data_IF_946068627699
#
_entry.id   IF_946068627699
#
_cell.length_a   1.000
_cell.length_b   1.000
_cell.length_c   1.000
_cell.angle_alpha   90.00
_cell.angle_beta   90.00
_cell.angle_gamma   90.00
#
_symmetry.space_group_name_H-M   'P 1'
#
loop_
_entity.id
_entity.type
_entity.pdbx_description
1 polymer ?
#
# COMPACT_ATOMS: atom_id res chain seq x y z
N UNK A 1 5.65 -1.62 24.20
CA UNK A 1 4.34 -0.82 24.00
C UNK A 1 3.20 -1.10 23.85
N UNK A 2 2.94 -0.36 23.78
CA UNK A 2 1.15 -0.83 24.05
C UNK A 2 0.18 -0.97 22.88
N UNK A 3 0.96 -1.58 21.66
CA UNK A 3 0.83 -1.28 19.86
C UNK A 3 0.11 0.19 19.96
N UNK A 4 0.96 0.81 20.21
CA UNK A 4 0.50 2.23 19.51
C UNK A 4 1.22 2.57 18.15
N UNK A 5 0.65 2.27 17.49
CA UNK A 5 1.36 2.57 15.81
C UNK A 5 0.60 4.12 15.45
N UNK A 6 1.64 4.88 14.99
CA UNK A 6 0.37 6.24 15.33
C UNK A 6 1.85 7.19 13.93
N UNK A 7 1.37 7.49 12.93
CA UNK A 7 2.15 8.23 12.15
C UNK A 7 1.59 9.65 12.37
N UNK A 8 2.70 10.36 12.71
CA UNK A 8 2.79 11.72 12.60
C UNK A 8 2.40 12.57 11.59
N UNK A 9 3.03 11.88 10.17
CA UNK A 9 3.50 12.60 8.98
C UNK A 9 1.70 12.59 8.41
N UNK A 10 0.81 11.60 8.45
CA UNK A 10 -0.22 11.76 7.75
C UNK A 10 -0.89 12.46 8.47
N UNK A 11 -1.26 13.13 9.56
CA UNK A 11 -2.26 13.85 10.12
C UNK A 11 -2.82 15.10 9.33
N UNK A 12 -2.12 15.57 8.71
CA UNK A 12 -2.06 16.47 7.60
C UNK A 12 -2.82 16.26 5.78
N UNK A 13 -2.74 14.81 6.22
CA UNK A 13 -3.21 14.11 4.79
C UNK A 13 -4.46 13.46 4.57
N UNK A 14 -4.21 13.63 3.13
CA UNK A 14 -5.70 12.85 2.21
C UNK A 14 -6.91 12.84 2.54
N UNK A 15 -6.51 12.07 4.10
CA UNK A 15 -7.89 11.49 4.98
C UNK A 15 -8.81 12.91 5.45
N UNK A 16 -9.99 13.00 5.00
CA UNK A 16 -11.10 13.87 5.49
C UNK A 16 -11.39 13.51 6.87
N UNK A 17 -10.83 12.73 7.31
CA UNK A 17 -11.40 12.11 8.53
C UNK A 17 -10.69 12.39 9.77
N UNK A 18 -9.40 12.57 9.34
CA UNK A 18 -7.84 13.30 10.25
C UNK A 18 -8.10 14.37 10.15
N UNK A 19 -8.70 15.41 9.20
CA UNK A 19 -8.44 16.66 9.25
C UNK A 19 -9.09 17.08 10.93
N UNK A 20 -7.98 18.52 11.24
CA UNK A 20 -7.77 18.92 12.14
C UNK A 20 -8.08 17.62 13.97
N UNK A 21 -7.52 16.68 13.59
CA UNK A 21 -7.09 15.65 14.51
C UNK A 21 -5.68 15.65 15.05
N UNK A 22 -5.65 15.46 16.34
CA UNK A 22 -4.05 15.67 17.24
C UNK A 22 -3.75 14.25 16.93
N UNK A 23 -2.20 14.56 17.34
CA UNK A 23 -1.43 13.20 17.92
C UNK A 23 -2.32 12.62 18.85
N UNK A 24 -2.60 11.63 19.48
CA UNK A 24 -2.90 11.14 20.36
C UNK A 24 -4.34 10.41 19.99
N UNK A 25 -4.80 10.88 19.70
CA UNK A 25 -6.18 11.11 19.27
C UNK A 25 -6.79 9.79 18.44
N UNK A 26 -8.12 9.01 18.91
CA UNK A 26 -8.25 7.81 18.22
C UNK A 26 -9.29 8.35 17.34
N UNK A 27 -9.76 7.63 15.64
CA UNK A 27 -10.53 7.21 15.38
C UNK A 27 -12.11 7.20 16.11
N UNK A 28 -12.74 7.25 16.29
CA UNK A 28 -13.84 6.98 16.78
C UNK A 28 -14.91 6.36 15.89
N UNK A 29 -14.60 5.85 14.27
CA UNK A 29 -15.38 4.40 14.14
C UNK A 29 -14.46 3.59 14.53
N UNK A 30 -13.45 3.15 14.16
CA UNK A 30 -12.46 2.03 14.45
C UNK A 30 -11.59 2.37 15.64
N UNK A 31 -11.77 3.26 16.48
CA UNK A 31 -11.14 2.95 17.58
C UNK A 31 -9.13 2.72 17.38
N UNK A 32 -9.13 3.21 16.19
CA UNK A 32 -7.53 2.94 16.29
C UNK A 32 -6.78 4.18 16.10
N UNK A 33 -5.83 4.74 16.35
CA UNK A 33 -4.71 5.33 15.90
C UNK A 33 -4.44 6.18 14.74
N UNK A 34 -4.31 6.96 14.20
CA UNK A 34 -3.77 7.42 12.82
C UNK A 34 -2.75 6.41 12.62
N UNK A 35 -2.38 5.60 11.21
CA UNK A 35 -1.75 4.76 10.95
C UNK A 35 -1.33 5.14 9.22
N UNK A 36 -0.51 4.92 8.69
CA UNK A 36 0.12 5.22 7.65
C UNK A 36 0.99 4.07 6.85
N UNK A 37 0.21 2.52 6.22
CA UNK A 37 1.03 1.99 5.85
C UNK A 37 2.53 1.84 5.78
N UNK A 38 2.93 2.78 5.56
CA UNK A 38 4.22 3.24 5.02
C UNK A 38 5.27 3.60 6.38
N UNK A 39 4.88 3.92 7.33
CA UNK A 39 4.76 3.66 8.92
C UNK A 39 5.76 2.39 9.21
N UNK A 40 4.28 1.40 9.20
CA UNK A 40 4.07 0.02 9.30
C UNK A 40 5.52 -0.31 8.58
N UNK A 41 5.23 -0.83 7.13
CA UNK A 41 6.36 -0.86 6.47
C UNK A 41 7.57 -0.26 7.19
N UNK A 42 8.05 0.55 7.33
CA UNK A 42 9.35 1.27 7.92
C UNK A 42 10.04 0.43 9.07
N UNK A 43 8.97 0.43 9.93
CA UNK A 43 9.11 -0.52 11.10
C UNK A 43 9.36 -1.99 10.97
N UNK A 44 8.47 -2.65 10.31
CA UNK A 44 8.87 -4.17 9.83
C UNK A 44 10.35 -4.16 9.16
N UNK A 45 10.85 -3.15 8.18
CA UNK A 45 12.21 -3.58 7.80
C UNK A 45 12.94 -3.08 8.72
N UNK A 46 13.02 -2.41 9.90
CA UNK A 46 14.12 -1.91 11.09
C UNK A 46 13.91 -3.08 11.79
N UNK A 47 12.63 -3.53 12.20
CA UNK A 47 12.85 -4.62 12.99
C UNK A 47 13.47 -6.08 12.24
N UNK A 48 13.56 -6.45 10.86
CA UNK A 48 14.18 -7.89 10.35
C UNK A 48 15.93 -7.26 10.38
N UNK A 49 16.06 -6.02 10.09
CA UNK A 49 17.28 -5.99 10.00
C UNK A 49 18.13 -5.61 11.24
N UNK A 50 17.29 -5.51 12.70
CA UNK A 50 17.76 -5.37 13.87
C UNK A 50 17.66 -7.27 14.13
N UNK A 51 17.10 -8.32 13.66
CA UNK A 51 17.40 -9.27 13.98
C UNK A 51 18.26 -9.75 13.66
N UNK A 52 18.71 -9.51 12.08
CA UNK A 52 19.21 -10.32 11.65
C UNK A 52 21.13 -9.57 11.85
N UNK A 53 21.06 -8.55 12.78
CA UNK A 53 22.15 -7.82 12.76
C UNK A 53 22.70 -8.70 14.31
N UNK A 54 21.32 -8.75 15.38
CA UNK A 54 21.62 -9.34 16.25
C UNK A 54 21.78 -10.87 16.34
N UNK A 55 20.49 -11.29 16.41
CA UNK A 55 20.20 -12.64 15.90
C UNK A 55 19.25 -12.70 17.08
N UNK A 56 18.51 -12.04 18.15
CA UNK A 56 18.14 -12.05 18.81
C UNK A 56 16.75 -11.72 18.50
N UNK A 57 15.26 -13.12 18.70
CA UNK A 57 14.47 -13.12 18.21
C UNK A 57 13.44 -12.10 18.38
N UNK A 58 13.32 -11.56 19.89
CA UNK A 58 12.78 -10.71 20.04
C UNK A 58 11.98 -9.37 18.88
N UNK A 59 13.29 -9.31 18.33
CA UNK A 59 13.21 -8.28 16.74
C UNK A 59 12.56 -8.41 15.92
N UNK A 60 12.50 -10.37 15.85
CA UNK A 60 11.79 -10.63 14.39
C UNK A 60 10.19 -11.24 14.80
N UNK A 61 9.82 -10.92 16.48
CA UNK A 61 8.43 -10.95 16.98
C UNK A 61 7.92 -9.60 17.00
N UNK A 62 8.73 -8.93 16.86
CA UNK A 62 8.16 -7.46 17.05
C UNK A 62 8.08 -6.76 15.33
N UNK A 63 8.54 -7.23 14.25
CA UNK A 63 8.49 -7.42 13.08
C UNK A 63 7.11 -8.20 12.65
N UNK A 64 6.98 -9.60 12.86
CA UNK A 64 6.15 -9.70 12.86
C UNK A 64 4.56 -9.14 13.15
N UNK A 65 4.42 -8.66 14.50
CA UNK A 65 3.59 -8.11 14.98
C UNK A 65 3.20 -6.40 13.98
N UNK A 66 4.32 -5.77 13.35
CA UNK A 66 4.12 -5.27 12.44
C UNK A 66 3.44 -5.29 11.15
N UNK A 67 3.73 -6.66 10.55
CA UNK A 67 3.30 -7.17 9.64
C UNK A 67 1.34 -7.24 10.07
N UNK A 68 1.48 -8.44 10.86
CA UNK A 68 0.07 -8.13 11.78
C UNK A 68 -0.87 -6.76 11.15
N UNK A 69 -0.11 -5.96 11.87
CA UNK A 69 -0.90 -4.26 11.36
C UNK A 69 -1.20 -4.24 10.16
N UNK A 70 0.29 -4.93 9.17
CA UNK A 70 -0.30 -4.11 7.81
C UNK A 70 -0.96 -5.19 6.78
N UNK A 71 -0.98 -6.77 7.29
CA UNK A 71 -2.22 -7.18 7.12
C UNK A 71 -3.53 -6.93 7.29
N UNK A 72 -3.80 -6.17 7.79
CA UNK A 72 -5.22 -5.37 8.01
C UNK A 72 -5.34 -4.12 7.03
N UNK A 73 -4.27 -3.65 5.88
CA UNK A 73 -4.43 -2.97 4.73
C UNK A 73 -4.71 -3.59 3.90
N UNK A 74 -4.08 -4.71 3.52
CA UNK A 74 -4.44 -6.04 2.42
C UNK A 74 -5.30 -6.22 1.73
N UNK A 75 -6.01 -5.57 0.73
CA UNK A 75 -7.11 -5.88 0.36
C UNK A 75 -7.00 -7.66 0.20
N UNK A 76 -8.02 -8.21 0.50
CA UNK A 76 -8.07 -9.80 0.24
C UNK A 76 -9.44 -10.37 -0.49
N UNK A 77 -10.53 -9.24 -1.00
CA UNK A 77 -11.46 -9.48 -1.52
C UNK A 77 -11.48 -8.59 -2.88
N UNK A 78 -12.37 -8.00 -4.20
CA UNK A 78 -12.64 -7.54 -4.96
C UNK A 78 -13.78 -6.85 -4.52
N UNK A 79 -13.76 -5.67 -4.10
CA UNK A 79 -14.70 -4.65 -4.27
C UNK A 79 -15.98 -4.80 -5.51
N UNK A 80 -17.19 -5.09 -5.90
CA UNK A 80 -17.67 -5.16 -6.90
C UNK A 80 -18.11 -3.85 -7.86
N UNK A 81 -17.76 -2.52 -6.62
CA UNK A 81 -17.97 -1.35 -7.26
C UNK A 81 -16.92 -0.54 -7.43
N UNK A 82 -15.39 -0.83 -7.54
CA UNK A 82 -14.65 -0.44 -7.45
C UNK A 82 -14.25 -0.72 -9.30
N UNK A 83 -13.85 0.19 -9.91
CA UNK A 83 -13.99 0.34 -11.07
C UNK A 83 -12.95 -0.13 -11.51
N UNK A 84 -11.53 -0.58 -10.73
CA UNK A 84 -9.80 -1.21 -10.77
C UNK A 84 -10.05 -2.48 -10.06
N UNK A 85 -8.92 -3.25 -10.32
CA UNK A 85 -8.68 -4.52 -9.30
C UNK A 85 -7.96 -3.80 -8.19
N UNK A 86 -8.43 -4.49 -7.06
CA UNK A 86 -8.02 -4.39 -5.83
C UNK A 86 -7.86 -5.25 -4.80
N UNK A 87 -7.63 -6.53 -5.63
CA UNK A 87 -7.41 -7.67 -4.19
C UNK A 87 -5.46 -7.75 -4.55
N UNK A 88 -5.22 -7.37 -3.43
CA UNK A 88 -3.33 -7.99 -2.79
C UNK A 88 -3.33 -6.45 -2.93
N UNK A 89 -3.72 -5.54 -3.10
CA UNK A 89 -3.35 -3.85 -2.85
C UNK A 89 -3.75 -3.63 -1.62
N UNK A 90 -2.71 -2.33 -0.73
CA UNK A 90 -3.38 -2.20 0.26
C UNK A 90 -3.61 -0.37 -0.02
N UNK A 91 -4.55 -0.09 1.35
CA UNK A 91 -4.66 1.48 1.47
C UNK A 91 -4.18 2.01 2.19
N UNK A 92 -4.07 3.25 2.30
CA UNK A 92 -3.02 4.26 2.51
C UNK A 92 -2.69 4.21 4.05
N UNK A 93 -4.32 4.64 4.43
CA UNK A 93 -4.42 4.53 6.11
C UNK A 93 -5.44 3.74 6.53
N UNK A 94 -5.79 3.96 8.10
CA UNK A 94 -6.52 2.93 9.07
C UNK A 94 -7.88 3.75 8.65
N UNK A 95 -8.16 5.18 8.12
CA UNK A 95 -9.18 5.17 8.10
C UNK A 95 -10.09 6.43 6.83
N UNK A 96 -9.38 6.56 5.87
CA UNK A 96 -9.10 6.71 4.23
C UNK A 96 -9.71 5.64 3.20
N UNK A 97 -10.20 5.98 2.38
CA UNK A 97 -10.78 5.18 0.98
C UNK A 97 -9.80 5.21 0.34
N UNK A 98 -8.35 5.28 0.19
CA UNK A 98 -7.65 5.82 -0.71
C UNK A 98 -6.59 4.02 -1.26
N UNK A 99 -6.84 3.43 -2.20
CA UNK A 99 -6.49 1.83 -2.33
C UNK A 99 -5.34 1.85 -3.33
N UNK A 100 -4.83 0.83 -3.57
CA UNK A 100 -3.58 0.40 -4.28
C UNK A 100 -2.88 1.71 -4.86
N UNK A 101 -2.19 1.78 -3.08
CA UNK A 101 -0.58 2.42 -3.05
C UNK A 101 0.42 2.23 -3.15
N UNK A 102 0.94 2.62 -4.32
CA UNK A 102 2.08 2.30 -4.64
C UNK A 102 3.02 2.19 -4.21
N UNK A 103 3.55 2.06 -2.88
CA UNK A 103 3.98 1.62 -1.46
C UNK A 103 4.07 0.40 -1.09
N UNK A 104 2.73 -0.48 -2.01
CA UNK A 104 2.56 -2.00 -1.55
C UNK A 104 3.13 -2.54 -2.56
N UNK A 105 4.14 -1.84 -3.72
CA UNK A 105 5.36 -2.18 -3.75
C UNK A 105 6.42 -2.84 -2.84
N UNK A 106 6.72 -2.08 -2.12
CA UNK A 106 7.77 -2.25 -0.90
C UNK A 106 7.50 -3.44 -0.34
N UNK A 107 6.26 -3.85 0.37
CA UNK A 107 5.87 -4.45 0.93
C UNK A 107 5.85 -6.15 0.11
N UNK A 108 5.78 -5.99 -1.34
CA UNK A 108 6.35 -7.25 -1.84
C UNK A 108 7.45 -7.85 -1.30
N UNK A 109 8.82 -7.60 -1.30
CA UNK A 109 9.96 -7.68 -0.61
C UNK A 109 9.97 -8.03 1.14
N UNK A 110 9.59 -7.27 1.60
CA UNK A 110 9.28 -7.47 2.78
C UNK A 110 8.34 -8.57 3.25
N UNK A 111 7.50 -8.94 2.40
CA UNK A 111 6.81 -10.28 3.00
C UNK A 111 7.34 -11.51 2.69
N UNK A 112 8.22 -11.55 1.74
CA UNK A 112 8.97 -12.23 1.23
C UNK A 112 10.27 -12.45 1.88
N UNK A 113 11.29 -11.85 2.56
CA UNK A 113 11.91 -11.27 3.69
C UNK A 113 11.68 -12.59 5.19
N UNK A 114 10.35 -11.80 5.44
CA UNK A 114 9.63 -12.65 6.42
C UNK A 114 9.26 -13.79 6.51
N UNK A 115 8.74 -14.54 5.17
CA UNK A 115 8.81 -15.60 4.53
C UNK A 115 9.90 -17.23 4.47
N UNK A 116 11.13 -15.88 3.84
CA UNK A 116 12.37 -16.65 4.08
C UNK A 116 12.95 -16.79 5.25
N UNK A 117 12.66 -16.02 6.67
CA UNK A 117 13.30 -16.18 8.27
C UNK A 117 12.28 -16.68 8.85
N UNK A 118 10.72 -17.17 8.89
CA UNK A 118 10.04 -17.70 9.46
C UNK A 118 9.07 -19.39 9.00
N UNK A 119 9.53 -19.21 7.42
CA UNK A 119 8.70 -20.47 6.80
C UNK A 119 7.43 -20.04 6.98
N UNK A 120 6.93 -19.04 7.34
CA UNK A 120 5.30 -18.89 7.32
C UNK A 120 4.57 -18.51 5.77
N UNK A 121 3.94 -19.50 5.13
CA UNK A 121 3.41 -20.03 3.85
C UNK A 121 2.42 -18.52 3.57
N UNK A 122 2.02 -17.86 4.53
CA UNK A 122 1.01 -16.62 4.51
C UNK A 122 1.57 -15.65 4.12
N UNK A 123 3.37 -15.00 4.59
CA UNK A 123 3.65 -13.82 4.09
C UNK A 123 4.13 -14.35 2.76
N UNK A 124 4.77 -15.73 2.02
CA UNK A 124 4.67 -16.00 0.89
C UNK A 124 3.51 -15.20 -0.20
N UNK A 125 2.11 -15.64 0.03
CA UNK A 125 1.24 -15.56 -0.75
C UNK A 125 0.62 -14.36 -0.73
N UNK A 126 1.20 -13.22 0.59
CA UNK A 126 0.84 -11.77 0.59
C UNK A 126 1.67 -10.99 0.10
N UNK A 127 2.90 -11.85 -0.10
CA UNK A 127 4.01 -11.14 -0.84
C UNK A 127 4.00 -10.62 -2.40
N UNK A 128 2.87 -12.45 -3.21
CA UNK A 128 2.51 -12.61 -4.51
C UNK A 128 1.84 -11.78 -4.76
N UNK A 129 0.70 -11.86 -3.81
CA UNK A 129 -0.41 -10.57 -3.76
C UNK A 129 0.18 -9.30 -3.94
N UNK A 130 0.91 -8.55 -3.18
CA UNK A 130 1.53 -7.32 -3.07
C UNK A 130 2.23 -7.05 -4.33
N UNK A 131 2.83 -8.11 -4.72
CA UNK A 131 3.61 -7.61 -6.19
C UNK A 131 2.24 -7.52 -7.36
N UNK A 132 1.62 -8.67 -7.09
CA UNK A 132 0.84 -8.32 -8.41
C UNK A 132 -0.27 -7.15 -8.36
N UNK A 133 -0.53 -6.48 -7.06
CA UNK A 133 -1.45 -5.36 -7.06
C UNK A 133 -0.32 -3.98 -7.70
N UNK A 134 0.76 -3.93 -7.18
CA UNK A 134 1.75 -3.20 -8.16
C UNK A 134 2.11 -3.17 -9.45
N UNK A 135 0.99 -3.70 -10.19
CA UNK A 135 0.91 -3.63 -11.95
C UNK A 135 -0.53 -3.13 -11.70
N UNK A 136 -1.44 -3.26 -10.82
CA UNK A 136 -2.99 -3.28 -11.32
C UNK A 136 -3.28 -1.54 -11.69
N UNK A 137 -2.60 -0.20 -11.25
CA UNK A 137 -2.63 0.70 -11.94
C UNK A 137 -1.94 1.58 -12.48
N UNK A 138 -0.85 0.43 -13.18
CA UNK A 138 0.14 0.83 -14.44
C UNK A 138 -0.36 0.93 -15.69
N UNK A 139 -0.32 2.14 -16.25
CA UNK A 139 -0.77 2.71 -17.63
C UNK A 139 -0.31 1.74 -18.37
N UNK A 140 -0.82 1.18 -19.86
CA UNK A 140 -0.14 0.04 -20.15
C UNK A 140 -1.22 -0.54 -20.83
N UNK A 141 -0.67 -0.84 -22.40
CA UNK A 141 -1.85 -1.65 -23.21
C UNK A 141 -2.79 -2.64 -22.68
N UNK A 142 -1.91 -3.35 -21.99
CA UNK A 142 -2.18 -4.67 -20.67
C UNK A 142 -3.31 -4.21 -19.83
N UNK A 143 -3.41 -3.43 -19.40
CA UNK A 143 -4.71 -2.85 -18.65
C UNK A 143 -5.23 -1.74 -18.88
N UNK A 144 -6.25 -2.59 -20.14
CA UNK A 144 -6.97 -1.53 -21.21
C UNK A 144 -8.39 -1.14 -20.16
N UNK A 145 -8.58 -1.63 -19.21
CA UNK A 145 -9.61 -1.26 -18.75
C UNK A 145 -9.21 0.70 -17.96
N UNK A 146 -8.05 0.15 -17.08
CA UNK A 146 -7.06 1.23 -15.93
C UNK A 146 -6.81 2.29 -17.00
N UNK A 147 -6.20 1.79 -18.23
CA UNK A 147 -5.70 3.15 -19.45
C UNK A 147 -6.71 3.51 -20.21
N UNK A 148 -7.97 3.16 -20.07
CA UNK A 148 -9.47 3.79 -20.74
C UNK A 148 -9.74 4.89 -19.64
N UNK A 149 -9.40 4.46 -18.07
CA UNK A 149 -9.65 5.66 -17.28
C UNK A 149 -8.64 6.46 -17.20
N UNK A 150 -7.41 6.36 -17.26
CA UNK A 150 -6.20 7.24 -17.27
C UNK A 150 -6.70 8.10 -18.64
N UNK A 151 -7.20 7.72 -20.09
CA UNK A 151 -7.49 8.52 -21.13
C UNK A 151 -8.43 9.80 -20.60
N UNK A 152 -8.83 9.03 -20.19
CA UNK A 152 -10.98 9.90 -20.09
C UNK A 152 -10.33 11.25 -19.17
N UNK A 153 -9.16 10.77 -17.81
CA UNK A 153 -9.40 11.84 -16.99
C UNK A 153 -8.10 12.64 -17.10
N UNK A 154 -7.24 12.17 -17.89
CA UNK A 154 -5.78 12.50 -18.33
C UNK A 154 -5.47 12.57 -19.86
N UNK A 155 -6.44 13.48 -20.85
CA UNK A 155 -6.59 13.30 -21.95
C UNK A 155 -5.45 13.25 -22.73
N UNK A 156 -4.25 13.76 -22.24
CA UNK A 156 -2.99 13.84 -22.92
C UNK A 156 -1.86 12.71 -22.42
N UNK A 157 -2.57 11.90 -22.25
CA UNK A 157 -1.56 10.29 -21.99
C UNK A 157 -1.51 10.31 -23.37
N UNK A 158 -0.66 9.37 -23.49
CA UNK A 158 -0.61 8.50 -24.72
C UNK A 158 0.77 7.49 -24.17
N UNK A 159 1.36 6.76 -25.51
CA UNK A 159 2.32 5.90 -25.49
C UNK A 159 3.84 6.12 -25.03
N UNK A 160 4.21 7.35 -24.80
CA UNK A 160 5.22 7.97 -23.99
C UNK A 160 4.76 8.06 -22.41
N UNK A 161 3.92 7.47 -22.12
CA UNK A 161 3.43 7.80 -20.36
C UNK A 161 3.58 6.13 -20.20
N UNK A 162 4.03 5.02 -21.12
CA UNK A 162 3.42 3.76 -20.90
C UNK A 162 4.70 3.60 -19.20
N UNK A 163 4.03 2.51 -18.39
CA UNK A 163 4.69 2.62 -17.07
C UNK A 163 3.93 3.69 -16.44
N UNK A 164 3.60 4.26 -16.51
CA UNK A 164 3.03 5.67 -15.22
C UNK A 164 2.28 4.35 -14.01
N UNK A 165 2.21 4.89 -13.31
CA UNK A 165 1.37 4.02 -12.00
C UNK A 165 0.82 5.58 -10.96
N UNK A 166 0.12 6.10 -10.56
CA UNK A 166 -0.54 7.15 -10.04
C UNK A 166 -0.20 6.52 -8.51
N UNK A 167 0.18 7.22 -7.59
CA UNK A 167 0.04 7.45 -6.19
C UNK A 167 -0.59 5.90 -5.82
N UNK A 168 -2.21 6.44 -5.69
CA UNK A 168 -2.87 5.90 -4.94
C UNK A 168 -4.55 5.83 -5.88
N UNK A 169 -5.07 4.56 -5.82
CA UNK A 169 -6.99 4.82 -6.56
C UNK A 169 -7.57 5.58 -5.26
N UNK A 170 -8.24 6.48 -5.61
CA UNK A 170 -9.13 7.38 -4.79
C UNK A 170 -8.25 8.58 -4.35
N UNK A 171 -7.43 9.04 -4.68
CA UNK A 171 -6.75 9.91 -4.14
C UNK A 171 -7.50 11.41 -3.78
N UNK A 172 -7.21 12.23 -2.99
CA UNK A 172 -8.39 13.27 -2.77
C UNK A 172 -7.98 14.33 -3.57
N UNK A 173 -7.01 14.85 -4.11
CA UNK A 173 -5.82 15.64 -4.44
C UNK A 173 -6.47 15.15 -6.11
N UNK A 174 -6.76 14.13 -6.78
CA UNK A 174 -7.06 13.85 -7.91
C UNK A 174 -8.33 14.05 -8.53
N UNK A 175 -8.63 13.90 -9.84
CA UNK A 175 -10.25 14.12 -10.92
C UNK A 175 -10.88 12.76 -10.26
N UNK A 176 -12.18 12.83 -10.24
CA UNK A 176 -13.07 11.87 -9.42
C UNK A 176 -13.53 11.14 -11.11
N UNK A 177 -14.00 9.90 -10.54
CA UNK A 177 -13.83 9.48 -11.72
C UNK A 177 -15.18 8.45 -11.26
N UNK A 178 -16.65 8.45 -11.86
CA UNK A 178 -17.66 8.31 -11.57
C UNK A 178 -18.04 8.25 -9.97
N UNK A 179 -17.79 9.29 -9.42
CA UNK A 179 -17.54 9.23 -7.87
C UNK A 179 -17.29 8.13 -7.31
N UNK A 180 -16.56 7.38 -7.88
CA UNK A 180 -15.70 5.97 -6.51
C UNK A 180 -14.52 6.41 -6.93
N UNK A 181 -13.41 7.76 -7.17
CA UNK A 181 -12.24 7.20 -7.53
C UNK A 181 -11.43 8.94 -8.11
N UNK A 182 -10.60 9.48 -7.72
CA UNK A 182 -9.68 9.85 -8.09
C UNK A 182 -8.33 9.31 -8.53
N UNK A 183 -8.08 9.86 -10.13
CA UNK A 183 -6.62 9.32 -10.38
C UNK A 183 -5.96 10.75 -10.92
N UNK A 184 -5.15 11.05 -9.98
CA UNK A 184 -3.66 12.06 -10.10
C UNK A 184 -2.70 11.97 -11.29
N UNK A 185 -1.87 12.74 -11.30
CA UNK A 185 -0.56 13.15 -12.22
C UNK A 185 0.10 12.30 -11.16
N UNK A 186 0.14 12.41 -10.36
CA UNK A 186 1.51 11.51 -9.09
C UNK A 186 1.59 10.58 -9.48
N UNK A 187 3.36 10.49 -10.25
CA UNK A 187 3.45 9.23 -10.41
C UNK A 187 4.26 8.84 -9.21
N UNK A 188 4.36 7.41 -8.37
CA UNK A 188 5.46 6.99 -7.80
C UNK A 188 5.75 5.77 -8.66
N UNK A 189 5.25 5.24 -9.58
CA UNK A 189 6.10 4.00 -11.04
C UNK A 189 5.71 2.76 -10.54
N UNK A 190 5.84 2.42 -10.76
CA UNK A 190 6.16 0.30 -10.11
C UNK A 190 7.85 -0.21 -10.21
N UNK A 191 8.48 0.92 -10.45
CA UNK A 191 9.98 0.69 -9.84
C UNK A 191 10.13 -0.52 -9.34
N UNK A 192 10.13 -0.43 -7.72
CA UNK A 192 10.29 -1.08 -6.36
C UNK A 192 9.82 -2.55 -6.90
N UNK A 193 8.47 -2.75 -7.67
CA UNK A 193 7.84 -4.20 -8.04
C UNK A 193 8.87 -4.94 -9.31
N UNK A 194 9.01 -3.67 -10.18
CA UNK A 194 9.78 -4.16 -11.02
C UNK A 194 11.25 -5.05 -10.43
N UNK A 195 11.78 -4.26 -9.74
CA UNK A 195 12.89 -4.59 -8.85
C UNK A 195 13.06 -6.16 -8.10
N UNK A 196 11.72 -5.99 -8.04
CA UNK A 196 11.97 -7.26 -6.77
C UNK A 196 11.21 -8.50 -7.47
N UNK A 197 10.94 -8.59 -8.81
CA UNK A 197 10.63 -9.75 -9.79
C UNK A 197 11.19 -10.99 -10.07
N UNK A 198 13.10 -10.46 -9.88
CA UNK A 198 14.00 -12.12 -9.51
C UNK A 198 13.77 -12.17 -8.62
N UNK A 199 13.42 -11.91 -7.26
CA UNK A 199 13.42 -12.33 -6.06
C UNK A 199 11.93 -13.52 -6.03
N UNK A 200 11.04 -13.44 -6.95
CA UNK A 200 9.84 -14.34 -6.80
C UNK A 200 10.51 -15.74 -7.46
N UNK A 201 11.65 -15.99 -8.18
CA UNK A 201 11.63 -17.05 -9.10
C UNK A 201 12.24 -18.23 -8.02
#
# INVERSE_FOLDING_TARGET
PEGRWEDFETYWSCSKQWEGKQFGEKDARSGLYNQCNFGIYWTAEAMKEAYVLSGDAEWLDLGEQALAEASLYQQIWQAPFFPVPTVGGFGVMTSDDEWNDARQSLFALTYLDYYRLTGNESYRARAEWALRASFYMMYCPENAGVRAIYERVHPHFDERDYGFHMENFNHHDGTPVDGLGEFTIFDWGCGAAAASLPEFK
#
